data_IF_010112029470
#
_entry.id   IF_010112029470
#
_cell.length_a   1.000
_cell.length_b   1.000
_cell.length_c   1.000
_cell.angle_alpha   90.00
_cell.angle_beta   90.00
_cell.angle_gamma   90.00
#
_symmetry.space_group_name_H-M   'P 1'
#
loop_
_entity.id
_entity.type
_entity.pdbx_description
1 polymer ?
#
# COMPACT_ATOMS: atom_id res chain seq x y z
N UNK A 1 -9.95 22.27 -1.25
CA UNK A 1 -7.94 22.89 -1.80
C UNK A 1 -7.25 21.54 -1.41
N UNK A 2 -6.10 21.26 -2.41
CA UNK A 2 -5.15 20.48 -2.06
C UNK A 2 -4.12 21.82 -1.33
N UNK A 3 -3.07 21.16 -0.36
CA UNK A 3 -2.28 21.90 -0.14
C UNK A 3 -0.93 21.99 -0.89
N UNK A 4 -0.47 22.93 -1.38
CA UNK A 4 0.61 23.14 -1.99
C UNK A 4 1.84 22.45 -1.37
N UNK A 5 2.87 21.48 -1.94
CA UNK A 5 3.63 20.70 -1.25
C UNK A 5 4.85 22.33 -1.09
N UNK A 6 4.93 22.46 0.46
CA UNK A 6 5.86 23.53 0.78
C UNK A 6 7.22 23.46 -0.30
N UNK A 7 7.72 24.63 -0.29
CA UNK A 7 9.01 25.00 -0.72
C UNK A 7 10.10 23.62 -0.28
N UNK A 8 9.46 23.57 1.23
CA UNK A 8 11.17 22.35 1.91
C UNK A 8 10.79 21.20 0.93
N UNK A 9 9.51 20.73 0.95
CA UNK A 9 9.05 18.84 0.26
C UNK A 9 9.31 18.99 -0.58
N UNK A 10 9.42 20.57 -1.65
CA UNK A 10 9.99 20.47 -3.27
C UNK A 10 10.89 20.28 -3.55
N UNK A 11 11.93 20.84 -2.78
CA UNK A 11 13.53 20.71 -2.53
C UNK A 11 13.59 19.26 -2.61
N UNK A 12 13.21 19.25 -1.21
CA UNK A 12 13.50 17.12 -1.27
C UNK A 12 13.03 16.52 -2.48
N UNK A 13 12.06 16.54 -2.10
CA UNK A 13 11.68 15.90 -4.02
C UNK A 13 12.70 15.65 -5.26
N UNK A 14 13.21 16.80 -5.34
CA UNK A 14 14.32 17.52 -6.26
C UNK A 14 15.73 16.36 -5.93
N UNK A 15 15.66 16.64 -4.89
CA UNK A 15 16.89 15.62 -4.41
C UNK A 15 16.86 14.34 -4.42
N UNK A 16 15.75 13.98 -3.61
CA UNK A 16 15.40 12.49 -3.79
C UNK A 16 15.33 12.16 -5.43
N UNK A 17 15.15 12.74 -6.36
CA UNK A 17 14.93 12.44 -8.17
C UNK A 17 16.28 12.14 -8.36
N UNK A 18 17.28 12.98 -8.20
CA UNK A 18 18.72 12.80 -7.98
C UNK A 18 19.84 11.91 -7.04
N UNK A 19 19.19 11.03 -6.39
CA UNK A 19 19.73 9.92 -5.80
C UNK A 19 20.01 8.85 -6.50
N UNK A 20 20.85 8.73 -7.17
CA UNK A 20 21.46 7.11 -7.81
C UNK A 20 22.16 6.51 -7.14
N UNK A 21 22.10 5.03 -7.63
CA UNK A 21 22.86 3.95 -7.08
C UNK A 21 22.04 3.04 -6.30
N UNK A 22 22.34 1.65 -6.13
CA UNK A 22 21.52 0.97 -5.95
C UNK A 22 21.10 0.57 -4.09
N UNK A 23 22.91 1.42 -3.51
CA UNK A 23 22.60 1.66 -2.42
C UNK A 23 21.72 2.56 -1.90
N UNK A 24 22.01 3.70 -2.37
CA UNK A 24 21.00 5.38 -2.02
C UNK A 24 19.36 4.92 -2.26
N UNK A 25 19.22 4.51 -3.46
CA UNK A 25 17.81 4.50 -3.89
C UNK A 25 17.39 2.96 -2.64
N UNK A 26 17.78 2.09 -2.19
CA UNK A 26 17.36 1.38 -0.81
C UNK A 26 17.47 2.12 -0.01
N UNK A 27 18.97 2.79 0.50
CA UNK A 27 18.01 3.73 1.51
C UNK A 27 16.83 4.93 1.92
N UNK A 28 16.98 5.08 0.80
CA UNK A 28 15.43 6.37 0.51
C UNK A 28 14.47 5.46 0.37
N UNK A 29 14.09 3.84 -0.63
CA UNK A 29 13.13 2.99 0.06
C UNK A 29 13.25 2.47 1.52
N UNK A 30 13.96 2.02 2.42
CA UNK A 30 13.71 1.67 3.38
C UNK A 30 13.21 2.90 4.65
N UNK A 31 13.55 4.15 4.02
CA UNK A 31 13.10 5.38 4.98
C UNK A 31 11.81 5.86 4.92
N UNK A 32 11.41 5.73 3.43
CA UNK A 32 10.11 5.93 3.48
C UNK A 32 9.18 4.93 4.13
N UNK A 33 9.46 3.51 3.87
CA UNK A 33 8.28 2.20 4.75
C UNK A 33 8.70 2.34 6.09
N UNK A 34 9.66 3.41 6.76
CA UNK A 34 9.69 3.57 8.22
C UNK A 34 8.59 4.27 8.46
N UNK A 35 8.60 5.71 7.55
CA UNK A 35 7.43 6.83 7.90
C UNK A 35 6.02 5.96 8.21
N UNK A 36 5.70 4.99 7.83
CA UNK A 36 3.92 4.53 8.12
C UNK A 36 4.41 3.51 9.35
N UNK A 37 5.01 3.95 10.10
CA UNK A 37 5.01 3.58 11.82
C UNK A 37 4.50 4.53 12.46
N UNK A 38 3.29 4.38 13.48
CA UNK A 38 2.51 5.24 14.18
C UNK A 38 2.93 5.30 15.76
N UNK A 39 3.94 4.28 16.27
CA UNK A 39 4.31 4.29 17.58
C UNK A 39 5.71 5.01 18.06
N UNK A 40 6.20 5.61 18.97
CA UNK A 40 7.66 5.52 19.25
C UNK A 40 8.73 5.19 19.45
N UNK A 41 7.99 3.84 20.37
CA UNK A 41 9.25 2.90 20.63
C UNK A 41 9.15 1.92 20.08
N UNK A 42 8.58 1.64 18.47
CA UNK A 42 8.56 1.02 17.47
C UNK A 42 9.37 1.59 16.06
N UNK A 43 9.18 2.50 16.59
CA UNK A 43 10.05 3.90 15.53
C UNK A 43 11.34 3.35 15.74
N UNK A 44 12.00 3.35 17.06
CA UNK A 44 13.30 2.86 17.33
C UNK A 44 14.16 1.85 17.18
N UNK A 45 13.39 0.47 17.19
CA UNK A 45 13.89 -0.11 16.35
C UNK A 45 13.59 -0.44 14.84
N UNK A 46 12.93 0.53 14.17
CA UNK A 46 12.77 0.79 12.39
C UNK A 46 14.13 1.21 12.60
N UNK A 47 14.45 2.44 13.00
CA UNK A 47 15.39 3.74 12.85
C UNK A 47 16.72 2.78 13.04
N UNK A 48 16.61 1.35 14.35
CA UNK A 48 17.91 0.99 14.57
C UNK A 48 18.38 -0.07 13.47
N UNK A 49 17.31 -0.56 12.93
CA UNK A 49 17.24 -1.58 11.67
C UNK A 49 17.93 -0.85 10.27
N UNK A 50 17.00 -0.03 10.27
CA UNK A 50 17.42 1.46 9.17
C UNK A 50 19.10 1.60 9.27
N UNK A 51 19.33 1.83 10.36
CA UNK A 51 20.80 2.67 10.54
C UNK A 51 21.71 1.59 10.07
N UNK A 52 21.27 0.12 10.70
CA UNK A 52 22.38 -1.35 10.22
C UNK A 52 22.14 -1.10 8.56
N UNK A 53 21.45 -1.40 7.96
CA UNK A 53 21.09 -1.70 6.43
C UNK A 53 22.18 -1.03 5.45
N UNK A 54 22.04 0.86 6.39
CA UNK A 54 22.33 2.21 5.33
C UNK A 54 24.04 2.63 5.87
N UNK A 55 24.56 1.40 6.92
CA UNK A 55 25.82 2.00 7.35
C UNK A 55 26.61 2.44 6.32
N UNK A 56 26.91 1.91 5.22
CA UNK A 56 27.69 1.59 4.02
C UNK A 56 27.22 3.09 3.15
N UNK A 57 26.10 2.93 3.24
CA UNK A 57 25.95 4.30 2.29
C UNK A 57 25.72 5.29 2.61
N UNK A 58 26.73 5.83 1.01
CA UNK A 58 27.11 7.37 0.96
C UNK A 58 25.48 8.80 1.41
N UNK A 59 25.76 9.45 1.86
CA UNK A 59 24.68 10.32 2.76
C UNK A 59 22.90 9.98 2.42
N UNK A 60 23.13 8.70 3.43
CA UNK A 60 21.97 7.98 3.90
C UNK A 60 21.21 8.80 5.03
N UNK A 61 21.55 9.61 5.76
CA UNK A 61 21.38 10.13 6.47
C UNK A 61 20.42 11.58 5.79
N UNK A 62 21.57 12.34 5.43
CA UNK A 62 21.02 13.16 3.99
C UNK A 62 19.19 12.89 3.13
N UNK A 63 19.50 11.52 2.63
CA UNK A 63 18.36 10.82 1.93
C UNK A 63 17.45 10.93 2.91
N UNK A 64 17.56 10.17 4.51
CA UNK A 64 16.56 10.24 5.22
C UNK A 64 15.65 11.61 5.88
N UNK A 65 16.47 12.82 6.12
CA UNK A 65 16.28 13.74 5.92
C UNK A 65 15.29 14.48 5.00
N UNK A 66 15.60 14.29 3.84
CA UNK A 66 14.72 14.28 3.01
C UNK A 66 13.05 13.48 2.74
N UNK A 67 13.18 12.32 2.98
CA UNK A 67 12.27 11.84 3.12
C UNK A 67 11.16 12.23 4.10
N UNK A 68 11.64 12.47 5.68
CA UNK A 68 10.67 13.17 6.87
C UNK A 68 10.16 14.04 5.64
N UNK A 69 10.75 15.14 5.32
CA UNK A 69 10.24 15.97 4.89
C UNK A 69 9.02 16.19 4.29
N UNK A 70 8.70 14.58 2.76
CA UNK A 70 7.49 13.99 3.02
C UNK A 70 6.23 14.01 3.32
N UNK A 71 5.28 14.41 2.45
CA UNK A 71 3.54 14.73 2.61
C UNK A 71 3.18 13.13 2.72
N UNK A 72 1.97 12.80 3.33
CA UNK A 72 1.87 11.91 3.49
C UNK A 72 0.82 11.69 1.50
N UNK A 73 0.57 12.84 1.27
CA UNK A 73 0.58 13.16 -0.27
C UNK A 73 1.17 12.86 -0.75
N UNK A 74 2.38 12.83 -1.06
CA UNK A 74 3.47 12.56 -1.64
C UNK A 74 4.54 10.76 -1.27
N UNK A 75 4.55 10.74 -0.32
CA UNK A 75 5.39 9.47 0.05
C UNK A 75 5.15 7.89 -0.72
N UNK A 76 3.73 8.22 -0.96
CA UNK A 76 3.43 6.26 -1.32
C UNK A 76 3.81 6.79 -3.24
N UNK A 77 3.10 7.68 -3.59
CA UNK A 77 3.95 7.93 -5.27
C UNK A 77 5.00 8.26 -5.37
N UNK A 78 6.25 8.65 -4.20
CA UNK A 78 7.54 8.89 -4.15
C UNK A 78 8.41 7.47 -4.13
N UNK A 79 7.91 6.33 -3.28
CA UNK A 79 7.78 5.42 -3.13
C UNK A 79 7.42 4.26 -4.37
N UNK A 80 6.08 4.37 -5.33
CA UNK A 80 6.68 3.78 -6.50
C UNK A 80 7.29 4.61 -7.65
N UNK A 81 7.84 5.63 -7.45
CA UNK A 81 8.68 6.14 -8.33
C UNK A 81 10.21 5.54 -8.13
N UNK A 82 10.38 5.38 -6.78
CA UNK A 82 11.92 4.95 -6.09
C UNK A 82 12.03 3.21 -6.74
N UNK A 83 10.30 2.70 -6.75
CA UNK A 83 10.95 0.86 -6.93
C UNK A 83 10.55 1.09 -8.32
N UNK A 84 9.91 1.93 -9.10
CA UNK A 84 10.47 1.64 -10.54
C UNK A 84 11.96 1.66 -11.42
N UNK A 85 12.53 2.96 -10.95
CA UNK A 85 14.11 3.17 -10.90
C UNK A 85 15.05 2.00 -10.47
N UNK A 86 14.58 1.14 -8.59
CA UNK A 86 15.42 -0.34 -8.38
C UNK A 86 15.19 -1.30 -9.63
N UNK A 87 13.71 -1.18 -10.00
CA UNK A 87 13.47 -2.57 -11.25
C UNK A 87 14.20 -2.33 -12.27
N UNK A 88 15.19 -1.59 -12.64
CA UNK A 88 16.00 -1.25 -13.66
C UNK A 88 17.39 -1.77 -13.57
N UNK A 89 17.60 -1.55 -12.10
CA UNK A 89 18.94 -2.63 -11.65
C UNK A 89 18.75 -3.97 -11.68
N UNK A 90 20.28 -4.55 -11.34
CA UNK A 90 20.43 -5.77 -11.38
C UNK A 90 19.57 -6.78 -11.00
N UNK A 91 18.99 -8.07 -10.99
CA UNK A 91 18.47 -9.26 -10.32
C UNK A 91 19.01 -8.96 -8.50
N UNK A 92 20.28 -9.05 -8.82
CA UNK A 92 21.06 -8.94 -7.21
C UNK A 92 20.27 -8.10 -5.99
N UNK A 93 20.57 -6.94 -6.76
CA UNK A 93 19.63 -5.37 -6.18
C UNK A 93 18.39 -4.95 -5.69
N UNK A 94 17.93 -5.96 -6.79
CA UNK A 94 16.48 -6.18 -6.25
C UNK A 94 16.42 -6.87 -5.11
N UNK A 95 17.09 -8.06 -5.32
CA UNK A 95 17.02 -9.18 -3.99
C UNK A 95 17.77 -8.30 -2.69
N UNK A 96 18.26 -7.78 -2.85
CA UNK A 96 18.75 -7.48 -1.39
C UNK A 96 18.41 -6.14 -1.12
N UNK A 97 17.58 -5.34 -1.68
CA UNK A 97 16.61 -4.76 -1.12
C UNK A 97 15.40 -5.55 -0.24
N UNK A 98 14.62 -6.39 -1.34
CA UNK A 98 13.59 -7.01 -0.29
C UNK A 98 14.18 -7.69 0.57
N UNK A 99 15.48 -8.46 0.91
CA UNK A 99 16.10 -8.82 2.33
C UNK A 99 15.97 -7.96 3.14
N UNK A 100 16.69 -6.91 2.91
CA UNK A 100 16.70 -5.62 3.80
C UNK A 100 15.63 -5.08 4.21
N UNK A 101 14.24 -4.82 3.36
CA UNK A 101 13.02 -4.23 3.28
C UNK A 101 12.52 -5.29 4.87
N UNK A 102 12.75 -6.65 4.51
CA UNK A 102 12.36 -7.91 5.03
C UNK A 102 13.02 -7.35 6.77
N UNK A 103 13.78 -7.59 7.36
CA UNK A 103 14.82 -7.13 8.23
C UNK A 103 14.62 -5.65 8.93
N UNK A 104 13.98 -4.77 8.31
CA UNK A 104 13.46 -3.50 8.49
C UNK A 104 12.51 -3.66 8.90
N UNK A 105 11.16 -4.25 8.32
CA UNK A 105 9.76 -4.31 8.87
C UNK A 105 10.02 -5.61 9.78
N UNK A 106 10.43 -6.46 10.18
CA UNK A 106 10.50 -7.59 10.59
C UNK A 106 10.79 -7.01 12.77
N UNK A 107 11.95 -5.68 12.56
CA UNK A 107 12.38 -4.83 13.40
C UNK A 107 10.95 -4.51 14.45
N UNK A 108 10.11 -4.69 13.74
CA UNK A 108 8.46 -3.37 14.34
C UNK A 108 7.99 -4.81 15.01
N UNK A 109 7.49 -5.38 15.71
CA UNK A 109 6.52 -6.07 16.22
C UNK A 109 5.55 -5.87 17.48
N UNK A 110 4.08 -5.69 17.27
CA UNK A 110 3.63 -6.30 16.21
C UNK A 110 3.41 -5.99 14.93
N UNK A 111 3.43 -6.63 13.54
CA UNK A 111 3.63 -6.06 12.50
C UNK A 111 2.72 -4.93 12.22
N UNK A 112 2.80 -3.68 11.50
CA UNK A 112 1.60 -3.54 11.22
C UNK A 112 0.75 -3.81 9.71
N UNK A 113 -0.33 -3.83 9.83
CA UNK A 113 -0.99 -4.01 8.71
C UNK A 113 -1.14 -3.46 7.26
N UNK A 114 -0.62 -2.50 7.10
CA UNK A 114 -0.09 -1.46 6.08
C UNK A 114 1.43 -2.02 5.65
N UNK A 115 1.59 -2.55 6.49
CA UNK A 115 3.47 -3.32 5.78
C UNK A 115 3.13 -4.27 5.36
N UNK A 116 2.20 -5.27 5.32
CA UNK A 116 1.95 -6.58 4.68
C UNK A 116 1.59 -5.95 2.93
N UNK A 117 1.07 -4.85 2.80
CA UNK A 117 0.75 -4.52 1.41
C UNK A 117 1.69 -3.74 0.81
N UNK A 118 2.49 -3.14 1.44
CA UNK A 118 3.83 -2.43 0.82
C UNK A 118 4.42 -3.61 0.66
N UNK A 119 4.46 -4.59 1.51
CA UNK A 119 5.50 -5.79 0.79
C UNK A 119 4.97 -6.56 0.02
N UNK A 120 3.74 -6.78 -0.56
CA UNK A 120 3.39 -7.20 -1.68
C UNK A 120 3.84 -6.77 -2.78
N UNK A 121 3.43 -5.46 -2.74
CA UNK A 121 3.43 -4.29 -3.81
C UNK A 121 4.60 -4.26 -3.71
N UNK A 122 5.80 -4.33 -3.12
CA UNK A 122 7.02 -4.21 -3.48
C UNK A 122 7.75 -5.80 -4.04
N UNK A 123 6.93 -7.29 -3.44
CA UNK A 123 7.60 -8.03 -4.03
C UNK A 123 7.17 -8.27 -6.10
N UNK A 124 5.94 -7.50 -5.71
CA UNK A 124 4.88 -7.54 -7.51
C UNK A 124 6.27 -7.28 -8.18
N UNK A 125 6.68 -5.92 -7.60
CA UNK A 125 7.61 -4.80 -8.72
C UNK A 125 8.41 -5.38 -8.81
N UNK A 126 9.53 -5.84 -7.91
CA UNK A 126 10.68 -6.46 -8.02
C UNK A 126 11.14 -7.51 -7.93
N UNK A 127 10.21 -8.67 -7.76
CA UNK A 127 10.33 -9.69 -7.21
C UNK A 127 9.78 -10.45 -9.39
N UNK A 128 10.12 -11.86 -9.14
CA UNK A 128 9.60 -12.43 -10.57
C UNK A 128 8.40 -12.29 -10.69
N UNK A 129 7.40 -11.50 -11.74
CA UNK A 129 6.18 -12.03 -11.70
C UNK A 129 5.85 -13.25 -12.16
N UNK A 130 4.84 -13.92 -11.07
CA UNK A 130 4.44 -14.91 -11.67
C UNK A 130 3.31 -15.22 -13.35
N UNK A 131 3.26 -16.07 -13.77
CA UNK A 131 2.80 -15.91 -15.22
C UNK A 131 1.19 -15.27 -14.71
N UNK A 132 1.14 -14.53 -15.91
CA UNK A 132 -1.05 -14.82 -15.60
C UNK A 132 -1.95 -15.93 -16.05
N UNK A 133 -2.51 -16.02 -14.81
CA UNK A 133 -3.62 -16.99 -14.81
C UNK A 133 -4.56 -16.94 -16.10
N UNK A 134 -4.78 -18.14 -17.25
CA UNK A 134 -5.96 -17.56 -17.43
C UNK A 134 -7.42 -17.46 -17.12
N UNK A 135 -7.60 -16.49 -17.70
CA UNK A 135 -9.18 -16.17 -16.92
C UNK A 135 -10.57 -17.32 -17.72
N UNK A 136 -11.21 -17.85 -16.86
CA UNK A 136 -12.42 -18.62 -16.88
C UNK A 136 -13.60 -17.40 -17.09
N UNK A 137 -14.54 -18.10 -17.55
CA UNK A 137 -15.77 -17.25 -18.55
C UNK A 137 -16.57 -15.98 -17.44
N UNK A 138 -16.29 -15.05 -18.17
CA UNK A 138 -17.36 -13.51 -17.41
C UNK A 138 -18.53 -13.83 -16.56
N UNK A 139 -18.53 -14.09 -15.88
CA UNK A 139 -19.61 -13.53 -14.96
C UNK A 139 -19.31 -11.65 -15.16
N UNK A 140 -20.53 -10.80 -15.59
CA UNK A 140 -20.09 -9.35 -15.70
C UNK A 140 -20.63 -8.99 -14.45
N UNK A 141 -20.99 -9.30 -13.43
CA UNK A 141 -21.46 -8.80 -12.27
C UNK A 141 -21.08 -9.48 -10.92
N UNK A 142 -20.69 -8.24 -10.00
CA UNK A 142 -20.62 -8.84 -8.47
C UNK A 142 -21.30 -9.67 -7.80
N UNK A 143 -22.48 -9.68 -8.40
CA UNK A 143 -23.41 -10.28 -7.21
C UNK A 143 -23.56 -11.78 -7.94
N UNK A 144 -22.83 -12.01 -9.23
CA UNK A 144 -23.25 -13.61 -9.47
C UNK A 144 -21.80 -14.39 -9.54
N UNK A 145 -20.94 -13.61 -8.52
CA UNK A 145 -19.86 -14.65 -8.66
C UNK A 145 -19.59 -15.50 -7.33
N UNK A 146 -19.03 -16.54 -8.22
CA UNK A 146 -19.04 -17.68 -7.17
C UNK A 146 -18.70 -17.71 -5.73
N UNK A 147 -19.28 -18.55 -4.83
CA UNK A 147 -18.65 -18.54 -3.10
C UNK A 147 -17.71 -18.66 -3.18
N UNK A 148 -16.52 -19.22 -3.58
CA UNK A 148 -14.96 -18.95 -3.27
C UNK A 148 -14.96 -17.45 -3.49
N UNK A 149 -14.88 -17.28 -5.16
CA UNK A 149 -13.96 -15.76 -5.29
C UNK A 149 -14.97 -14.72 -4.07
N UNK A 150 -16.22 -15.11 -3.63
CA UNK A 150 -16.90 -13.89 -2.33
C UNK A 150 -16.28 -14.29 -1.40
N UNK A 151 -15.70 -15.43 -0.83
CA UNK A 151 -14.77 -15.46 0.02
C UNK A 151 -13.74 -14.82 0.19
N UNK A 152 -12.77 -14.82 -0.61
CA UNK A 152 -11.23 -14.00 -1.20
C UNK A 152 -12.16 -12.54 -1.59
N UNK A 153 -12.72 -11.75 -1.92
CA UNK A 153 -13.50 -10.97 -1.65
C UNK A 153 -13.36 -10.18 0.10
N UNK A 154 -14.23 -10.89 0.80
CA UNK A 154 -14.48 -11.04 2.30
C UNK A 154 -13.01 -11.22 2.75
N UNK A 155 -11.98 -11.37 2.46
CA UNK A 155 -10.39 -11.94 2.86
C UNK A 155 -9.96 -10.49 2.72
N UNK A 156 -9.81 -9.87 1.36
CA UNK A 156 -9.03 -8.82 1.60
C UNK A 156 -9.83 -7.89 1.70
N UNK A 157 -11.26 -7.47 2.06
CA UNK A 157 -11.81 -6.39 2.88
C UNK A 157 -11.84 -6.55 4.40
N UNK A 158 -12.26 -7.26 4.90
CA UNK A 158 -11.10 -7.58 6.06
C UNK A 158 -10.49 -7.53 6.74
N UNK A 159 -8.98 -7.59 5.81
CA UNK A 159 -7.69 -7.11 5.97
C UNK A 159 -7.54 -5.69 6.04
N UNK A 160 -8.37 -5.00 4.77
CA UNK A 160 -8.53 -3.69 4.46
C UNK A 160 -9.37 -3.08 5.76
N UNK A 161 -10.55 -3.50 6.48
CA UNK A 161 -11.09 -2.80 7.62
C UNK A 161 -10.20 -2.43 8.78
N UNK A 162 -8.94 -3.23 8.64
CA UNK A 162 -7.77 -2.72 9.52
C UNK A 162 -7.15 -1.68 9.57
N UNK A 163 -7.27 -0.86 8.62
CA UNK A 163 -6.94 0.20 8.11
C UNK A 163 -7.53 1.55 7.39
N UNK A 164 -9.20 1.36 7.28
CA UNK A 164 -10.15 1.88 6.77
C UNK A 164 -11.53 1.52 7.44
N UNK A 165 -11.81 2.79 7.98
CA UNK A 165 -11.78 3.83 7.58
C UNK A 165 -10.30 4.70 8.28
N UNK A 166 -9.75 4.54 9.34
CA UNK A 166 -8.16 4.61 9.15
C UNK A 166 -8.35 5.88 10.13
N UNK A 167 -9.28 6.28 11.04
CA UNK A 167 -8.76 7.80 11.48
C UNK A 167 -8.08 7.08 12.92
N UNK A 168 -7.44 9.11 13.46
CA UNK A 168 -7.05 8.43 14.83
C UNK A 168 -8.04 8.69 15.82
N UNK A 169 -8.36 7.26 16.30
CA UNK A 169 -9.17 6.52 17.39
C UNK A 169 -10.57 5.57 16.75
N UNK A 170 -9.91 5.66 15.60
CA UNK A 170 -10.98 4.64 14.71
C UNK A 170 -11.24 3.73 15.58
N UNK A 171 -11.96 2.73 16.37
CA UNK A 171 -11.62 1.59 16.84
C UNK A 171 -12.02 0.85 15.61
N UNK A 172 -12.27 -0.65 16.72
CA UNK A 172 -12.76 -2.30 15.32
C UNK A 172 -13.66 -2.16 15.11
N UNK A 173 -14.95 -1.48 15.62
CA UNK A 173 -16.21 -1.05 15.00
C UNK A 173 -16.33 -0.43 13.91
N UNK A 174 -15.76 0.83 13.86
CA UNK A 174 -15.66 1.59 12.21
C UNK A 174 -15.03 0.26 11.32
N UNK A 175 -13.97 -0.45 11.60
CA UNK A 175 -13.55 -1.22 10.45
C UNK A 175 -14.58 -2.13 10.35
N UNK A 176 -15.17 -2.67 10.98
CA UNK A 176 -16.09 -3.64 10.93
C UNK A 176 -18.00 -3.04 10.39
N UNK A 177 -17.57 -1.62 10.96
CA UNK A 177 -18.67 -1.02 9.93
C UNK A 177 -18.34 -0.81 8.55
N UNK A 178 -17.85 -0.49 8.15
CA UNK A 178 -17.22 -0.38 6.61
C UNK A 178 -16.78 -1.52 6.08
N UNK A 179 -16.48 -2.56 6.28
CA UNK A 179 -16.28 -3.99 6.11
C UNK A 179 -18.23 -4.62 5.87
N UNK A 180 -19.03 -3.99 6.72
CA UNK A 180 -20.66 -4.43 6.35
C UNK A 180 -21.39 -3.93 5.32
N UNK A 181 -20.30 -2.37 5.33
CA UNK A 181 -21.34 -1.85 4.27
C UNK A 181 -20.55 -1.94 2.85
N UNK A 182 -19.72 -2.34 2.72
CA UNK A 182 -19.03 -3.42 1.21
C UNK A 182 -19.44 -3.92 0.96
N UNK A 183 -19.46 -5.36 2.08
CA UNK A 183 -20.22 -6.44 1.26
C UNK A 183 -21.66 -6.10 1.29
N UNK A 184 -22.56 -5.28 2.09
CA UNK A 184 -23.96 -5.53 1.64
C UNK A 184 -24.09 -4.84 0.67
N UNK A 185 -23.54 -3.72 -0.07
CA UNK A 185 -23.31 -3.58 -1.35
C UNK A 185 -22.76 -4.36 -2.45
N UNK A 186 -21.89 -4.95 -2.24
CA UNK A 186 -21.49 -5.73 -3.38
C UNK A 186 -21.91 -7.25 -3.56
N UNK A 187 -22.30 -8.08 -2.18
CA UNK A 187 -22.63 -9.14 -1.99
C UNK A 187 -23.73 -9.15 -0.98
N UNK A 188 -25.38 -8.94 -1.13
CA UNK A 188 -26.30 -9.18 -0.37
C UNK A 188 -26.64 -10.28 0.38
N UNK A 189 -26.12 -10.44 1.75
CA UNK A 189 -26.27 -12.69 2.39
C UNK A 189 -25.17 -12.36 2.53
N UNK A 190 -23.80 -11.88 2.53
CA UNK A 190 -22.34 -11.91 2.59
C UNK A 190 -22.64 -12.36 3.74
N UNK A 191 -21.43 -13.22 4.46
CA UNK A 191 -21.52 -14.04 5.89
C UNK A 191 -21.02 -12.91 6.65
N UNK A 192 -20.49 -13.10 8.11
CA UNK A 192 -20.01 -12.12 9.33
C UNK A 192 -18.58 -12.33 8.75
N UNK A 193 -17.67 -10.99 9.38
CA UNK A 193 -16.46 -10.53 9.04
C UNK A 193 -15.81 -11.83 9.57
N UNK A 194 -14.71 -12.24 8.42
CA UNK A 194 -14.08 -13.42 8.69
C UNK A 194 -12.82 -12.99 9.52
N UNK A 195 -12.58 -13.74 10.62
CA UNK A 195 -10.86 -13.41 11.45
C UNK A 195 -10.09 -12.58 10.83
N UNK A 196 -9.19 -11.42 11.27
CA UNK A 196 -8.41 -10.91 10.48
C UNK A 196 -7.25 -11.83 9.66
N UNK A 197 -6.76 -12.13 8.37
CA UNK A 197 -6.15 -13.01 8.08
C UNK A 197 -4.99 -13.02 8.39
N UNK A 198 -3.61 -14.12 8.35
CA UNK A 198 -2.36 -13.66 8.47
C UNK A 198 -1.99 -13.02 7.37
N UNK A 199 -0.65 -13.78 6.37
CA UNK A 199 0.41 -12.55 5.62
C UNK A 199 -0.21 -13.69 4.05
N UNK A 200 -0.10 -14.96 4.23
CA UNK A 200 -0.34 -16.15 3.60
C UNK A 200 -1.78 -16.08 2.85
N UNK A 201 -2.57 -15.87 3.70
CA UNK A 201 -3.96 -16.04 3.32
C UNK A 201 -4.34 -14.69 2.81
N UNK A 202 -3.44 -13.44 3.54
CA UNK A 202 -4.52 -12.33 2.35
C UNK A 202 -3.39 -12.54 0.78
N UNK A 203 -2.45 -12.85 0.98
CA UNK A 203 -1.37 -13.17 -0.21
C UNK A 203 -2.37 -14.07 -1.73
N UNK A 204 -2.67 -15.11 -1.06
CA UNK A 204 -3.30 -15.76 -1.77
C UNK A 204 -5.05 -15.32 -2.25
N UNK A 205 -5.93 -14.66 -1.15
CA UNK A 205 -6.94 -14.09 -1.40
C UNK A 205 -6.50 -13.34 -2.90
N UNK A 206 -5.73 -12.10 -2.60
CA UNK A 206 -5.67 -11.20 -3.87
C UNK A 206 -4.82 -11.92 -5.26
N UNK A 207 -4.48 -13.13 -5.42
CA UNK A 207 -3.91 -13.68 -6.37
C UNK A 207 -5.11 -14.13 -6.86
N UNK A 208 -6.41 -14.46 -6.19
CA UNK A 208 -7.81 -15.08 -6.75
C UNK A 208 -8.62 -14.06 -7.31
N UNK A 209 -8.36 -12.89 -6.20
CA UNK A 209 -8.95 -11.64 -6.46
C UNK A 209 -8.30 -10.76 -7.61
N UNK A 210 -7.71 -11.11 -8.30
CA UNK A 210 -6.79 -10.45 -9.11
C UNK A 210 -7.50 -11.52 -10.41
N UNK A 211 -7.70 -12.80 -10.38
CA UNK A 211 -8.14 -13.64 -11.80
C UNK A 211 -9.96 -13.28 -11.83
N UNK A 212 -10.33 -11.81 -11.02
CA UNK A 212 -11.53 -11.36 -11.63
C UNK A 212 -11.67 -10.49 -12.51
N UNK A 213 -13.02 -10.48 -13.92
CA UNK A 213 -12.94 -9.73 -14.93
C UNK A 213 -12.06 -8.59 -15.13
N UNK A 214 -11.24 -8.27 -15.66
CA UNK A 214 -10.69 -6.95 -16.03
C UNK A 214 -11.88 -5.16 -15.49
N UNK A 215 -12.96 -5.58 -15.66
CA UNK A 215 -13.62 -4.75 -15.66
C UNK A 215 -14.52 -4.52 -14.21
N UNK A 216 -14.29 -5.83 -13.70
CA UNK A 216 -14.78 -5.93 -11.93
C UNK A 216 -14.14 -5.05 -11.57
N UNK A 217 -12.63 -5.64 -11.53
CA UNK A 217 -11.77 -4.86 -10.05
C UNK A 217 -11.59 -3.03 -10.61
N UNK A 218 -12.03 -2.61 -11.24
CA UNK A 218 -12.18 -1.17 -10.97
C UNK A 218 -13.50 -0.92 -9.98
N UNK A 219 -14.97 -1.93 -10.18
CA UNK A 219 -16.04 -1.92 -9.81
C UNK A 219 -15.16 -2.47 -8.16
N UNK A 220 -15.02 -3.15 -7.93
CA UNK A 220 -14.28 -3.33 -6.36
C UNK A 220 -13.89 -2.37 -5.62
N UNK A 221 -12.43 -1.64 -6.37
CA UNK A 221 -11.63 -0.64 -5.97
C UNK A 221 -12.98 0.47 -5.83
N UNK A 222 -13.50 0.59 -6.54
CA UNK A 222 -14.57 1.90 -6.07
C UNK A 222 -15.39 1.50 -5.09
N UNK A 223 -16.10 0.42 -4.71
CA UNK A 223 -17.03 0.09 -3.84
C UNK A 223 -16.31 0.82 -2.53
N UNK A 224 -15.13 -0.32 -2.56
CA UNK A 224 -13.99 0.31 -1.44
C UNK A 224 -14.22 1.56 -0.76
N UNK A 225 -13.87 2.91 -1.99
CA UNK A 225 -13.54 4.12 -1.97
C UNK A 225 -14.90 4.29 -1.70
N UNK A 226 -16.30 4.03 -2.35
CA UNK A 226 -17.25 5.37 -2.25
C UNK A 226 -17.93 4.60 -0.38
N UNK A 227 -17.11 3.55 0.04
CA UNK A 227 -17.62 3.12 1.47
C UNK A 227 -17.23 3.82 2.79
N UNK A 228 -15.38 3.56 2.56
CA UNK A 228 -14.69 4.53 3.30
C UNK A 228 -14.97 6.37 3.38
N UNK A 229 -15.68 6.84 2.40
CA UNK A 229 -16.06 8.01 2.68
C UNK A 229 -17.38 7.97 3.45
N UNK A 230 -18.10 7.01 3.27
CA UNK A 230 -19.62 7.29 3.87
C UNK A 230 -19.20 7.24 5.91
N UNK A 231 -18.29 6.06 6.21
CA UNK A 231 -18.05 5.61 7.04
C UNK A 231 -16.76 6.86 8.31
N UNK A 232 -16.30 7.01 7.22
CA UNK A 232 -14.74 8.24 7.58
C UNK A 232 -15.27 9.37 8.10
N UNK A 233 -14.42 10.24 8.83
CA UNK A 233 -14.46 11.33 9.20
C UNK A 233 -15.28 12.12 8.11
N UNK A 234 -16.17 13.10 8.64
CA UNK A 234 -16.20 13.81 8.01
C UNK A 234 -15.54 14.94 6.99
N UNK A 235 -14.57 14.92 7.36
CA UNK A 235 -13.24 15.50 6.61
C UNK A 235 -12.93 14.80 5.32
N UNK A 236 -13.04 13.78 5.23
CA UNK A 236 -12.71 12.68 4.04
C UNK A 236 -11.94 11.18 4.45
N UNK A 237 -11.16 10.51 3.82
CA UNK A 237 -10.19 9.35 3.89
C UNK A 237 -9.07 9.49 4.57
N UNK A 238 -8.76 8.95 5.74
CA UNK A 238 -7.14 8.97 6.73
C UNK A 238 -6.37 9.13 5.02
N UNK A 239 -4.98 9.55 5.76
CA UNK A 239 -4.06 9.14 5.01
C UNK A 239 -4.00 7.56 4.54
N UNK A 240 -3.78 6.85 5.84
CA UNK A 240 -3.51 5.36 6.01
C UNK A 240 -4.37 4.50 5.12
N UNK A 241 -5.71 5.18 5.14
CA UNK A 241 -6.58 4.16 4.74
C UNK A 241 -6.67 5.10 2.89
N UNK A 242 -6.50 5.78 2.45
CA UNK A 242 -5.73 6.12 1.27
C UNK A 242 -4.77 4.99 0.77
N UNK A 243 -4.10 5.12 1.50
CA UNK A 243 -2.77 4.18 0.94
C UNK A 243 -2.98 3.02 0.77
N UNK A 244 -3.79 2.15 1.74
CA UNK A 244 -3.83 0.92 1.60
C UNK A 244 -4.81 0.72 0.48
N UNK A 245 -5.77 1.62 0.05
CA UNK A 245 -6.65 1.71 -0.88
C UNK A 245 -6.06 2.10 -2.18
N UNK A 246 -4.84 2.27 -2.46
CA UNK A 246 -4.25 2.91 -3.76
C UNK A 246 -3.12 1.92 -3.94
N UNK A 247 -2.53 1.13 -2.37
CA UNK A 247 -1.83 -0.39 -2.46
C UNK A 247 -2.71 -1.67 -3.22
N UNK A 248 -3.67 -1.60 -2.61
CA UNK A 248 -4.58 -2.86 -3.39
C UNK A 248 -5.14 -2.50 -4.49
N UNK A 249 -5.53 -1.51 -4.85
CA UNK A 249 -5.66 -0.88 -6.76
C UNK A 249 -4.49 -1.84 -7.32
N UNK A 250 -3.42 -0.87 -6.76
CA UNK A 250 -2.00 -1.43 -7.94
C UNK A 250 -1.69 -3.13 -7.59
N UNK A 251 -2.33 -3.95 -6.29
CA UNK A 251 -1.93 -5.52 -5.91
C UNK A 251 -3.17 -5.88 -6.88
N UNK A 252 -4.49 -5.22 -7.62
CA UNK A 252 -5.02 -5.95 -8.43
C UNK A 252 -5.42 -5.50 -9.74
N UNK A 253 -4.24 -4.68 -10.98
CA UNK A 253 -4.14 -4.13 -11.72
C UNK A 253 -5.54 -2.92 -11.47
N UNK A 254 -5.93 -2.68 -11.18
CA UNK A 254 -7.38 -1.53 -11.33
C UNK A 254 -6.60 -0.45 -11.20
N UNK A 255 -7.09 0.39 -12.31
CA UNK A 255 -7.05 1.82 -12.33
C UNK A 255 -7.63 2.48 -10.66
N UNK A 256 -6.92 3.45 -10.50
CA UNK A 256 -7.32 4.71 -9.65
C UNK A 256 -8.45 5.01 -9.48
N UNK A 257 -9.98 4.99 -8.75
CA UNK A 257 -11.06 5.99 -9.14
C UNK A 257 -10.50 7.49 -8.76
N UNK A 258 -10.93 8.29 -9.16
CA UNK A 258 -10.67 9.41 -9.54
C UNK A 258 -10.23 10.58 -8.01
N UNK A 259 -11.09 10.14 -7.06
CA UNK A 259 -11.46 10.71 -5.96
C UNK A 259 -10.48 10.27 -5.27
N UNK A 260 -10.27 9.37 -5.22
CA UNK A 260 -8.41 8.65 -4.62
C UNK A 260 -7.50 9.28 -5.13
N UNK A 261 -6.79 9.15 -6.30
CA UNK A 261 -6.64 9.88 -7.34
C UNK A 261 -5.72 11.23 -7.10
N UNK A 262 -6.81 11.74 -6.71
CA UNK A 262 -6.79 13.61 -6.28
C UNK A 262 -6.10 13.35 -4.88
N UNK A 263 -6.28 13.19 -4.08
CA UNK A 263 -5.29 12.89 -2.91
C UNK A 263 -4.41 12.66 -2.85
N UNK A 264 -3.51 12.51 -4.42
CA UNK A 264 -2.21 12.06 -4.25
C UNK A 264 -1.09 13.47 -5.02
N UNK A 265 0.32 13.74 -4.97
CA UNK A 265 0.77 14.21 -5.64
C UNK A 265 2.08 13.25 -6.29
N UNK A 266 1.82 13.26 -7.83
CA UNK A 266 3.15 12.67 -8.24
C UNK A 266 4.11 12.93 -8.54
N UNK A 267 5.40 12.55 -8.04
CA UNK A 267 6.09 13.30 -8.12
C UNK A 267 6.54 13.68 -9.93
N UNK A 268 7.33 14.43 -9.99
CA UNK A 268 7.67 14.87 -11.97
C UNK A 268 9.08 13.84 -12.08
N UNK A 269 9.16 13.17 -11.89
CA UNK A 269 10.21 12.11 -11.96
C UNK A 269 9.60 11.09 -13.12
N UNK A 270 10.55 11.43 -14.08
CA UNK A 270 10.09 10.72 -15.56
C UNK A 270 10.21 9.25 -15.46
N UNK A 271 9.21 8.28 -16.48
CA UNK A 271 9.39 6.92 -16.16
C UNK A 271 10.89 6.02 -15.98
#
# INVERSE_FOLDING_TARGET
MKPAASTEEQDALARLSRTQGPASLGAAVLSLIAQWDTGSTASRALRAAWNSETQSTPNAEAIDADVALLSAATRLPCLEALLQRVRRGSKDDRRALLQATRRVMAARSPTPPIYRLLWLAMRRQLGERPPAADLPAASNDLTDLPTPMRSHIAVVTAHLSRLVPGAAGSGDRDGAAWYALVLERLMPQADAMPNWPDGDTLAHALLEVQTLPWMLRPVLVRAWVDAASQVGPRVGLSPTAADALRLVAGLLDSPLPPELARRYTEPAWGP
#
